data_IF_696234959399
#
_entry.id   IF_696234959399
#
_cell.length_a   1.000
_cell.length_b   1.000
_cell.length_c   1.000
_cell.angle_alpha   90.00
_cell.angle_beta   90.00
_cell.angle_gamma   90.00
#
_symmetry.space_group_name_H-M   'P 1'
#
loop_
_entity.id
_entity.type
_entity.pdbx_description
1 polymer ?
#
# COMPACT_ATOMS: atom_id res chain seq x y z
N UNK A 1 46.69 -28.20 63.46
CA UNK A 1 45.65 -27.16 62.13
C UNK A 1 46.40 -25.95 62.05
N UNK A 2 46.87 -25.66 63.59
CA UNK A 2 46.96 -24.12 64.06
C UNK A 2 48.01 -23.85 63.30
N UNK A 3 49.32 -24.64 63.46
CA UNK A 3 50.44 -24.43 63.11
C UNK A 3 50.91 -23.94 61.57
N UNK A 4 49.96 -24.63 60.75
CA UNK A 4 50.26 -24.43 59.06
C UNK A 4 49.43 -22.69 58.69
N UNK A 5 48.28 -22.97 59.66
CA UNK A 5 47.54 -21.76 59.40
C UNK A 5 48.44 -20.42 59.41
N UNK A 6 49.00 -20.40 60.49
CA UNK A 6 50.13 -19.33 61.35
C UNK A 6 51.04 -18.66 60.36
N UNK A 7 51.48 -20.06 59.69
CA UNK A 7 52.76 -20.18 58.78
C UNK A 7 52.12 -19.21 57.39
N UNK A 8 50.85 -19.62 57.09
CA UNK A 8 50.44 -19.53 55.73
C UNK A 8 49.82 -17.71 55.80
N UNK A 9 49.58 -17.28 56.82
CA UNK A 9 48.93 -16.21 57.27
C UNK A 9 49.56 -14.75 56.29
N UNK A 10 50.88 -14.66 56.68
CA UNK A 10 51.92 -13.85 56.23
C UNK A 10 51.96 -13.95 54.56
N UNK A 11 51.42 -14.74 53.85
CA UNK A 11 51.47 -15.02 52.32
C UNK A 11 50.26 -14.91 51.74
N UNK A 12 49.31 -14.54 52.26
CA UNK A 12 47.85 -14.24 51.97
C UNK A 12 47.73 -13.21 50.75
N UNK A 13 48.31 -11.89 51.29
CA UNK A 13 48.10 -10.87 50.62
C UNK A 13 49.27 -11.42 49.11
N UNK A 14 50.28 -12.05 49.53
CA UNK A 14 51.25 -12.36 48.14
C UNK A 14 50.29 -13.40 47.12
N UNK A 15 49.77 -14.52 47.84
CA UNK A 15 49.02 -15.32 46.97
C UNK A 15 47.70 -14.20 46.17
N UNK A 16 46.68 -13.34 46.92
CA UNK A 16 45.79 -12.92 46.09
C UNK A 16 46.37 -12.01 45.09
N UNK A 17 47.80 -11.51 45.12
CA UNK A 17 48.41 -10.65 43.92
C UNK A 17 48.51 -11.20 42.73
N UNK A 18 49.26 -12.70 43.24
CA UNK A 18 49.09 -14.06 42.12
C UNK A 18 48.20 -14.36 41.85
N UNK A 19 47.21 -14.40 41.98
CA UNK A 19 45.47 -14.90 42.01
C UNK A 19 45.28 -13.52 40.73
N UNK A 20 45.73 -13.06 41.08
CA UNK A 20 44.74 -11.35 40.05
C UNK A 20 45.78 -11.45 38.81
N UNK A 21 46.90 -11.22 38.97
CA UNK A 21 47.86 -11.27 37.80
C UNK A 21 47.74 -12.53 36.79
N UNK A 22 47.39 -14.11 37.37
CA UNK A 22 47.14 -14.98 36.48
C UNK A 22 45.84 -14.40 36.09
N UNK A 23 44.61 -14.23 36.99
CA UNK A 23 43.31 -13.90 36.16
C UNK A 23 43.36 -12.68 34.97
N UNK A 24 44.31 -12.00 35.12
CA UNK A 24 44.37 -11.12 33.97
C UNK A 24 45.15 -11.96 32.21
N UNK A 25 46.46 -12.54 32.96
CA UNK A 25 46.60 -13.19 31.66
C UNK A 25 45.68 -14.20 31.35
N UNK A 26 44.73 -14.80 32.17
CA UNK A 26 44.13 -16.47 31.49
C UNK A 26 42.98 -15.17 30.74
N UNK A 27 42.18 -14.60 31.12
CA UNK A 27 41.34 -13.81 30.73
C UNK A 27 41.59 -13.13 29.16
N UNK A 28 42.57 -12.35 29.04
CA UNK A 28 43.31 -11.85 28.00
C UNK A 28 43.57 -12.88 27.02
N UNK A 29 43.86 -13.88 27.38
CA UNK A 29 44.79 -14.97 26.24
C UNK A 29 42.98 -15.61 25.94
N UNK A 30 41.89 -16.21 26.77
CA UNK A 30 40.67 -16.69 26.49
C UNK A 30 40.02 -15.45 25.50
N UNK A 31 40.15 -13.98 25.95
CA UNK A 31 39.42 -13.57 24.75
C UNK A 31 40.03 -13.76 23.93
N UNK A 32 41.41 -14.05 23.50
CA UNK A 32 41.99 -13.71 22.31
C UNK A 32 41.81 -14.85 21.43
N UNK A 33 41.36 -16.05 21.91
CA UNK A 33 41.23 -17.08 21.79
C UNK A 33 39.63 -17.15 21.11
N UNK A 34 38.86 -16.65 21.74
CA UNK A 34 37.29 -16.43 21.42
C UNK A 34 37.20 -15.91 20.30
N UNK A 35 38.32 -14.41 20.53
CA UNK A 35 37.88 -13.13 19.45
C UNK A 35 38.33 -14.09 18.11
N UNK A 36 39.58 -15.07 17.88
CA UNK A 36 40.22 -15.44 16.98
C UNK A 36 39.36 -16.12 16.15
N UNK A 37 37.85 -16.33 16.57
CA UNK A 37 36.50 -17.34 15.22
C UNK A 37 36.04 -16.18 15.40
N UNK A 38 35.31 -15.05 15.99
CA UNK A 38 34.08 -14.22 15.88
C UNK A 38 34.60 -12.92 14.86
N UNK A 39 35.64 -12.79 14.60
CA UNK A 39 36.47 -11.91 13.87
C UNK A 39 36.16 -11.11 11.97
N UNK A 40 35.26 -12.16 11.93
CA UNK A 40 34.62 -11.49 10.60
C UNK A 40 33.37 -11.27 10.50
N UNK A 41 32.35 -10.68 11.64
CA UNK A 41 31.47 -9.89 11.49
C UNK A 41 31.43 -8.53 11.32
N UNK A 42 31.03 -7.78 10.50
CA UNK A 42 30.64 -6.17 9.98
C UNK A 42 30.84 -5.15 11.23
N UNK A 43 31.42 -4.30 10.31
CA UNK A 43 30.59 -2.81 10.93
C UNK A 43 29.73 -2.15 11.17
N UNK A 44 29.46 -1.82 12.43
CA UNK A 44 28.00 -1.39 12.87
C UNK A 44 27.57 -0.43 11.76
N UNK A 45 26.29 -0.70 11.58
CA UNK A 45 25.76 0.47 10.24
C UNK A 45 25.16 1.70 10.90
N UNK A 46 25.58 2.92 10.42
CA UNK A 46 25.17 4.03 10.17
C UNK A 46 23.30 4.12 10.55
N UNK A 47 23.02 3.25 10.46
CA UNK A 47 21.52 3.24 10.88
C UNK A 47 21.42 2.59 12.25
N UNK A 48 21.98 2.24 12.88
CA UNK A 48 22.28 1.72 14.37
C UNK A 48 22.47 2.83 15.11
N UNK A 49 23.39 3.62 14.45
CA UNK A 49 24.15 5.21 15.37
C UNK A 49 22.85 5.97 15.56
N UNK A 50 21.93 5.93 14.38
CA UNK A 50 20.94 6.69 14.18
C UNK A 50 19.97 6.48 15.47
N UNK A 51 19.61 5.50 15.62
CA UNK A 51 18.65 4.39 16.69
C UNK A 51 19.47 5.05 18.22
N UNK A 52 20.94 5.14 18.23
CA UNK A 52 21.05 5.34 19.40
C UNK A 52 21.05 6.95 20.07
N UNK A 53 21.01 8.19 18.99
CA UNK A 53 20.42 9.33 18.91
C UNK A 53 19.35 9.41 19.48
N UNK A 54 18.29 8.47 18.94
CA UNK A 54 17.04 8.48 19.58
C UNK A 54 16.47 8.11 20.55
N UNK A 55 16.66 7.69 21.37
CA UNK A 55 17.41 6.76 22.40
C UNK A 55 17.97 8.04 23.71
N UNK A 56 18.34 8.80 23.54
CA UNK A 56 18.66 9.86 24.12
C UNK A 56 18.41 10.49 25.38
N UNK A 57 16.62 10.64 25.35
CA UNK A 57 15.89 10.48 26.55
C UNK A 57 15.71 9.82 27.75
N UNK A 58 16.23 8.34 27.32
CA UNK A 58 16.38 7.14 28.73
C UNK A 58 17.31 7.14 29.27
N UNK A 59 16.68 6.50 30.45
CA UNK A 59 17.67 6.37 31.97
C UNK A 59 19.41 5.67 31.23
N UNK A 60 20.06 6.00 32.18
CA UNK A 60 21.30 5.85 31.93
C UNK A 60 21.85 4.39 31.82
N UNK A 61 21.41 3.54 32.55
CA UNK A 61 21.58 2.42 32.57
C UNK A 61 20.54 1.98 31.00
N UNK A 62 19.83 2.17 30.68
CA UNK A 62 19.00 1.24 29.56
C UNK A 62 20.33 1.94 28.59
N UNK A 63 20.85 3.27 28.40
CA UNK A 63 21.89 3.81 27.57
C UNK A 63 23.17 2.81 27.28
N UNK A 64 23.63 2.26 28.75
CA UNK A 64 24.69 1.66 28.55
C UNK A 64 24.46 0.19 28.21
N UNK A 65 23.37 -0.64 28.56
CA UNK A 65 23.09 -1.87 27.91
C UNK A 65 22.73 -1.55 26.78
N UNK A 66 22.12 -0.63 26.15
CA UNK A 66 21.68 -0.78 24.65
C UNK A 66 23.27 -0.59 24.12
N UNK A 67 24.07 0.42 24.16
CA UNK A 67 25.51 0.75 23.58
C UNK A 67 26.34 -0.71 23.82
N UNK A 68 25.81 -1.66 24.60
CA UNK A 68 27.02 -2.79 25.27
C UNK A 68 26.60 -3.91 24.08
N UNK A 69 25.04 -3.64 23.98
CA UNK A 69 24.31 -5.14 23.36
C UNK A 69 24.32 -4.60 21.53
N UNK A 70 24.91 -3.47 20.95
CA UNK A 70 25.16 -2.93 20.13
C UNK A 70 26.28 -3.43 19.43
N UNK A 71 27.29 -3.61 20.19
CA UNK A 71 29.15 -3.89 20.01
C UNK A 71 29.02 -5.32 20.04
N UNK A 72 28.58 -5.86 18.81
CA UNK A 72 28.94 -6.96 18.15
C UNK A 72 30.32 -7.87 18.97
N UNK A 73 31.19 -7.01 18.78
CA UNK A 73 32.50 -7.68 19.23
C UNK A 73 32.98 -7.28 20.48
N UNK A 74 32.19 -6.82 21.29
CA UNK A 74 33.11 -6.07 22.57
C UNK A 74 34.13 -7.18 23.54
N UNK A 75 34.88 -7.33 22.95
CA UNK A 75 36.72 -7.68 23.41
C UNK A 75 36.72 -7.19 24.85
N UNK A 76 36.26 -6.11 25.48
CA UNK A 76 36.57 -5.75 26.90
C UNK A 76 35.12 -6.31 27.79
N UNK A 77 34.13 -6.70 27.36
CA UNK A 77 32.76 -7.24 28.13
C UNK A 77 33.25 -8.89 28.19
N UNK A 78 34.11 -9.22 27.71
CA UNK A 78 34.08 -10.97 27.12
C UNK A 78 35.41 -11.05 28.26
N UNK A 79 35.87 -9.75 28.03
CA UNK A 79 37.60 -9.90 28.85
C UNK A 79 37.54 -9.57 30.43
N UNK A 80 36.25 -8.81 30.84
CA UNK A 80 35.35 -8.58 31.99
C UNK A 80 34.66 -9.47 32.56
N UNK A 81 34.04 -10.15 31.92
CA UNK A 81 32.99 -11.09 32.54
C UNK A 81 34.00 -12.87 32.63
N UNK A 82 35.24 -13.00 32.08
CA UNK A 82 36.37 -14.24 32.19
C UNK A 82 36.98 -13.35 33.51
N UNK A 83 37.54 -12.40 33.61
CA UNK A 83 38.07 -11.58 34.91
C UNK A 83 37.50 -11.82 36.23
N UNK A 84 35.97 -11.22 36.00
CA UNK A 84 35.44 -11.29 36.97
C UNK A 84 35.35 -12.88 37.81
N UNK A 85 34.88 -13.35 37.20
CA UNK A 85 34.58 -15.06 36.76
C UNK A 85 35.81 -15.88 37.84
N UNK A 86 36.69 -15.48 36.87
CA UNK A 86 37.74 -15.84 38.11
C UNK A 86 38.44 -15.35 39.03
N UNK A 87 38.31 -14.18 39.47
CA UNK A 87 38.35 -13.58 40.62
C UNK A 87 37.18 -14.08 41.76
N UNK A 88 36.28 -14.16 40.92
CA UNK A 88 34.93 -14.52 42.02
C UNK A 88 34.89 -15.88 42.62
N UNK A 89 35.83 -16.77 41.91
CA UNK A 89 35.51 -18.36 42.16
C UNK A 89 36.93 -18.60 42.46
N UNK A 90 38.05 -18.45 42.81
CA UNK A 90 39.62 -18.88 43.19
C UNK A 90 39.20 -20.60 42.99
N UNK A 91 40.52 -20.49 42.28
CA UNK A 91 41.04 -22.10 41.67
C UNK A 91 39.70 -22.56 40.69
N UNK A 92 38.48 -22.97 40.96
CA UNK A 92 37.86 -23.62 40.02
C UNK A 92 37.31 -22.75 38.75
N UNK A 93 37.25 -21.46 38.93
CA UNK A 93 37.16 -20.27 37.81
C UNK A 93 38.31 -20.39 36.75
N UNK A 94 39.23 -21.07 37.10
CA UNK A 94 40.38 -21.16 35.45
C UNK A 94 39.82 -22.40 34.68
N UNK A 95 39.78 -23.49 35.29
CA UNK A 95 39.24 -24.73 34.08
C UNK A 95 37.72 -24.63 34.19
N UNK A 96 36.79 -23.67 34.77
CA UNK A 96 35.43 -23.02 34.17
C UNK A 96 35.12 -22.44 33.34
N UNK A 97 37.02 -20.84 33.30
CA UNK A 97 36.72 -20.27 31.98
C UNK A 97 37.18 -21.22 30.58
N UNK A 98 38.40 -21.52 30.91
CA UNK A 98 39.07 -22.42 29.94
C UNK A 98 37.60 -23.08 29.37
N UNK A 99 36.82 -23.98 30.14
CA UNK A 99 35.81 -24.91 29.39
C UNK A 99 34.92 -24.04 28.94
N UNK A 100 34.49 -23.24 29.14
CA UNK A 100 33.40 -21.79 29.01
C UNK A 100 34.10 -21.07 27.05
N UNK A 101 35.53 -20.95 27.50
CA UNK A 101 36.20 -20.57 26.24
C UNK A 101 36.25 -21.86 25.36
N UNK A 102 36.41 -22.95 25.18
CA UNK A 102 36.68 -23.76 24.62
C UNK A 102 34.97 -24.28 23.99
N UNK A 103 34.04 -24.33 25.07
CA UNK A 103 32.54 -23.88 24.65
C UNK A 103 31.91 -23.60 23.70
N UNK A 104 32.37 -22.16 23.64
CA UNK A 104 31.77 -21.39 23.31
C UNK A 104 32.48 -21.39 21.59
N UNK A 105 33.82 -21.67 21.36
CA UNK A 105 34.99 -21.75 20.22
C UNK A 105 34.69 -23.29 19.69
N UNK A 106 33.91 -24.39 20.03
CA UNK A 106 33.91 -25.52 19.38
C UNK A 106 31.56 -25.45 19.10
N UNK A 107 31.15 -24.81 19.80
CA UNK A 107 29.75 -24.55 19.98
C UNK A 107 29.54 -24.01 18.10
N UNK A 108 29.39 -24.65 17.34
CA UNK A 108 28.89 -24.11 16.09
C UNK A 108 27.63 -23.99 16.22
N UNK A 109 26.96 -22.74 17.26
CA UNK A 109 25.92 -22.10 16.59
C UNK A 109 25.97 -22.21 15.21
N UNK A 110 25.25 -22.84 14.63
CA UNK A 110 24.95 -22.89 12.66
C UNK A 110 23.86 -21.04 13.07
N UNK A 111 24.88 -20.79 13.36
CA UNK A 111 24.03 -18.97 13.20
C UNK A 111 24.09 -18.64 11.44
N UNK A 112 23.38 -19.55 11.09
CA UNK A 112 22.64 -19.11 10.12
C UNK A 112 21.30 -18.16 10.33
N UNK A 113 21.38 -17.32 11.26
CA UNK A 113 20.74 -16.26 11.95
C UNK A 113 21.23 -15.41 10.01
N UNK A 114 20.61 -15.98 9.18
CA UNK A 114 20.02 -15.21 7.81
C UNK A 114 19.25 -14.08 8.35
N UNK A 115 20.08 -12.71 8.41
CA UNK A 115 19.83 -11.40 8.65
C UNK A 115 18.42 -11.42 8.11
N UNK A 116 17.56 -11.78 8.72
CA UNK A 116 16.27 -10.81 7.84
C UNK A 116 16.53 -9.50 8.02
N UNK A 117 17.23 -8.71 6.74
CA UNK A 117 17.11 -8.01 6.44
C UNK A 117 15.48 -7.56 6.41
N UNK A 118 15.16 -6.98 6.95
CA UNK A 118 13.42 -6.07 6.60
C UNK A 118 13.68 -6.08 4.60
N UNK A 119 13.08 -7.24 4.15
CA UNK A 119 12.87 -7.19 2.75
C UNK A 119 12.68 -5.98 2.45
N UNK A 120 14.14 -4.93 1.76
CA UNK A 120 13.46 -3.79 1.55
C UNK A 120 12.79 -3.73 -0.08
N UNK A 121 11.66 -4.05 -0.32
CA UNK A 121 11.19 -4.21 -1.75
C UNK A 121 11.58 -3.34 -2.86
N UNK A 122 12.06 -2.08 -2.52
CA UNK A 122 12.46 -1.32 -3.34
C UNK A 122 14.22 -1.92 -3.80
N UNK A 123 14.84 -3.03 -3.17
CA UNK A 123 16.20 -3.49 -3.74
C UNK A 123 15.69 -4.70 -4.46
N UNK A 124 14.71 -4.95 -4.17
CA UNK A 124 13.86 -6.09 -5.32
C UNK A 124 13.40 -5.73 -6.30
N UNK A 125 13.39 -5.02 -6.73
CA UNK A 125 12.52 -4.04 -7.90
C UNK A 125 13.60 -3.63 -8.44
N UNK A 126 15.04 -3.72 -8.37
CA UNK A 126 16.42 -3.42 -9.14
C UNK A 126 16.86 -4.33 -9.95
N UNK A 127 16.87 -5.98 -8.77
CA UNK A 127 17.91 -6.56 -9.29
C UNK A 127 16.81 -7.79 -10.13
N UNK A 128 15.69 -7.89 -9.64
CA UNK A 128 14.85 -8.54 -11.07
C UNK A 128 15.15 -8.60 -12.17
N UNK A 129 15.75 -8.90 -13.08
CA UNK A 129 15.60 -8.83 -14.35
C UNK A 129 14.24 -8.31 -15.09
N UNK A 130 14.25 -7.37 -15.68
CA UNK A 130 12.83 -7.17 -16.67
C UNK A 130 12.14 -8.28 -17.13
N UNK A 131 11.64 -9.18 -16.76
CA UNK A 131 11.20 -10.08 -17.18
C UNK A 131 9.89 -9.74 -18.64
N UNK A 132 10.63 -9.37 -19.42
CA UNK A 132 9.66 -9.09 -20.56
C UNK A 132 8.64 -10.39 -20.32
N UNK A 133 7.21 -10.15 -20.66
CA UNK A 133 6.42 -10.78 -20.28
C UNK A 133 6.31 -11.82 -21.36
N UNK A 134 6.90 -12.88 -21.38
CA UNK A 134 6.55 -14.50 -21.46
C UNK A 134 5.30 -14.85 -21.03
N UNK A 135 4.46 -14.90 -20.17
CA UNK A 135 3.49 -15.74 -19.21
C UNK A 135 2.27 -14.49 -18.98
N UNK A 136 0.75 -14.65 -19.66
CA UNK A 136 -0.19 -14.13 -18.78
C UNK A 136 0.04 -14.09 -17.80
N UNK A 137 -0.82 -13.06 -17.15
CA UNK A 137 -1.18 -13.10 -15.83
C UNK A 137 -1.75 -14.52 -15.38
N UNK A 138 -2.96 -14.94 -15.93
CA UNK A 138 -3.21 -16.40 -15.97
C UNK A 138 -1.76 -17.40 -15.77
N UNK A 139 -1.06 -17.24 -16.35
CA UNK A 139 0.17 -18.45 -16.12
C UNK A 139 0.75 -17.92 -14.69
N UNK A 140 0.73 -16.74 -14.40
CA UNK A 140 0.96 -16.72 -13.26
C UNK A 140 0.63 -16.91 -11.59
N UNK A 141 -0.89 -17.13 -11.76
CA UNK A 141 -1.86 -17.61 -11.11
C UNK A 141 -1.70 -19.02 -11.05
N UNK A 142 -2.05 -19.60 -12.14
CA UNK A 142 -1.31 -21.02 -12.21
C UNK A 142 -0.58 -21.42 -11.41
N UNK A 143 1.02 -20.65 -11.86
CA UNK A 143 2.04 -21.10 -11.19
C UNK A 143 2.24 -20.82 -9.20
N UNK A 144 1.64 -20.10 -8.99
CA UNK A 144 1.26 -19.56 -7.31
C UNK A 144 0.43 -20.77 -7.13
N UNK A 145 -0.23 -21.44 -7.78
CA UNK A 145 -1.10 -22.44 -6.93
C UNK A 145 -1.05 -23.90 -7.20
N UNK A 146 -0.12 -23.80 -8.01
CA UNK A 146 0.64 -25.19 -7.94
C UNK A 146 1.26 -25.66 -6.94
N UNK A 147 1.56 -27.02 -6.71
CA UNK A 147 2.26 -27.49 -5.28
C UNK A 147 3.79 -27.63 -6.03
N UNK A 148 3.48 -28.56 -7.20
CA UNK A 148 4.70 -28.88 -8.10
C UNK A 148 6.05 -27.45 -8.46
N UNK A 149 5.26 -26.41 -8.38
CA UNK A 149 6.06 -25.15 -9.21
C UNK A 149 7.22 -25.18 -8.40
N UNK A 150 8.54 -25.11 -8.65
CA UNK A 150 9.81 -24.55 -7.60
C UNK A 150 9.27 -22.84 -6.85
N UNK A 151 10.13 -23.21 -5.61
CA UNK A 151 10.00 -21.73 -4.60
C UNK A 151 10.93 -20.63 -5.54
N UNK A 152 11.69 -20.77 -6.02
CA UNK A 152 12.61 -19.72 -7.15
C UNK A 152 11.52 -19.09 -7.85
N UNK A 153 11.00 -19.63 -8.68
CA UNK A 153 9.58 -19.30 -9.49
C UNK A 153 8.40 -19.36 -8.97
N UNK A 154 8.20 -19.14 -7.80
CA UNK A 154 6.65 -18.72 -7.24
C UNK A 154 7.28 -17.45 -6.44
N UNK A 155 8.83 -17.25 -6.03
CA UNK A 155 9.05 -16.14 -5.61
C UNK A 155 8.96 -14.70 -7.06
N UNK A 156 9.43 -15.10 -7.60
CA UNK A 156 9.51 -14.48 -8.93
C UNK A 156 8.22 -13.96 -9.52
N UNK A 157 7.14 -15.18 -9.29
CA UNK A 157 5.71 -14.75 -10.29
C UNK A 157 5.10 -13.68 -8.96
N UNK A 158 5.35 -14.05 -7.35
CA UNK A 158 5.05 -12.79 -6.54
C UNK A 158 5.33 -11.60 -6.59
N UNK A 159 6.89 -11.58 -7.38
CA UNK A 159 7.85 -10.47 -7.58
C UNK A 159 6.85 -9.69 -8.90
N UNK A 160 6.58 -10.40 -9.66
CA UNK A 160 5.84 -9.92 -10.62
C UNK A 160 4.29 -9.21 -10.73
N UNK A 161 4.17 -10.03 -10.02
CA UNK A 161 2.17 -9.81 -9.38
C UNK A 161 2.04 -8.71 -8.37
N UNK A 162 2.95 -8.17 -7.90
CA UNK A 162 3.30 -7.11 -6.67
C UNK A 162 3.46 -5.82 -7.68
N UNK A 163 3.67 -5.62 -8.70
CA UNK A 163 4.13 -4.77 -9.82
C UNK A 163 2.92 -4.07 -10.14
N UNK A 164 1.65 -4.57 -9.92
CA UNK A 164 0.78 -4.30 -10.64
C UNK A 164 -0.54 -4.80 -9.29
N UNK A 165 -1.47 -4.28 -8.77
CA UNK A 165 -2.01 -3.66 -7.45
C UNK A 165 -3.64 -4.18 -7.81
N UNK A 166 -4.01 -4.94 -9.00
CA UNK A 166 -5.05 -5.14 -9.67
C UNK A 166 -5.61 -6.38 -7.73
N UNK A 167 -6.85 -5.97 -7.83
CA UNK A 167 -7.94 -6.90 -6.89
C UNK A 167 -7.51 -8.47 -6.99
N UNK A 168 -7.42 -9.28 -8.60
CA UNK A 168 -7.26 -10.37 -8.69
C UNK A 168 -5.56 -10.52 -8.51
N UNK A 169 -4.90 -9.92 -8.66
CA UNK A 169 -3.52 -10.38 -8.15
C UNK A 169 -3.52 -10.46 -6.69
N UNK A 170 -3.88 -8.97 -5.87
CA UNK A 170 -3.97 -9.21 -4.16
C UNK A 170 -4.54 -10.47 -3.81
N UNK A 171 -6.18 -11.00 -4.35
CA UNK A 171 -6.50 -11.84 -3.84
C UNK A 171 -5.20 -12.86 -4.50
N UNK A 172 -4.71 -13.66 -5.43
CA UNK A 172 -3.87 -14.29 -5.58
C UNK A 172 -2.32 -14.35 -4.20
N UNK A 173 -1.60 -12.97 -4.04
CA UNK A 173 -0.77 -12.88 -2.99
C UNK A 173 -1.39 -12.78 -1.59
N UNK A 174 -2.70 -13.04 -1.31
CA UNK A 174 -3.40 -13.40 0.44
C UNK A 174 -3.50 -14.99 0.44
N UNK A 175 -3.76 -15.78 -0.96
CA UNK A 175 -3.32 -17.10 -0.88
C UNK A 175 -2.05 -17.58 -0.47
N UNK A 176 -1.07 -16.46 -0.96
CA UNK A 176 0.13 -16.91 -0.44
C UNK A 176 0.62 -17.43 1.50
N UNK A 177 -0.48 -16.28 1.87
CA UNK A 177 -0.19 -16.25 3.60
C UNK A 177 -0.65 -17.46 4.05
N UNK A 178 -1.38 -18.37 3.41
CA UNK A 178 -1.39 -20.17 3.63
C UNK A 178 -0.84 -20.92 3.65
N UNK A 179 0.28 -20.42 3.12
CA UNK A 179 1.34 -21.05 2.16
C UNK A 179 2.85 -21.69 3.43
N UNK A 180 2.94 -22.90 3.42
CA UNK A 180 3.36 -23.64 4.43
C UNK A 180 5.16 -23.64 4.31
N UNK A 181 6.09 -22.40 3.06
CA UNK A 181 6.97 -22.02 2.89
C UNK A 181 6.81 -20.41 3.23
N UNK A 182 7.58 -20.36 4.74
CA UNK A 182 8.05 -19.08 5.39
C UNK A 182 8.19 -18.08 4.24
N UNK A 183 8.96 -18.12 3.64
CA UNK A 183 9.48 -16.90 2.82
C UNK A 183 8.69 -16.75 1.75
N UNK A 184 7.63 -17.52 1.32
CA UNK A 184 6.75 -16.96 0.31
C UNK A 184 5.67 -16.53 0.83
N UNK A 185 5.33 -16.76 2.62
CA UNK A 185 4.18 -15.81 3.15
C UNK A 185 4.60 -14.69 3.94
N UNK A 186 5.99 -14.80 4.09
CA UNK A 186 6.67 -13.60 4.16
C UNK A 186 6.65 -12.70 3.15
N UNK A 187 6.65 -12.94 2.22
CA UNK A 187 7.08 -12.39 1.33
C UNK A 187 5.54 -11.30 0.57
N UNK A 188 4.25 -12.40 0.57
CA UNK A 188 2.87 -12.03 0.76
C UNK A 188 2.57 -10.93 1.59
N UNK A 189 2.82 -11.09 2.98
CA UNK A 189 2.83 -10.03 4.07
C UNK A 189 3.10 -8.93 3.47
N UNK A 190 4.43 -8.83 2.97
CA UNK A 190 5.15 -7.83 3.14
C UNK A 190 4.89 -6.85 1.52
N UNK A 191 4.04 -7.61 0.90
CA UNK A 191 3.62 -6.96 -0.51
C UNK A 191 1.95 -6.31 -0.26
N UNK A 192 1.47 -7.24 0.59
CA UNK A 192 0.25 -6.75 1.03
C UNK A 192 0.06 -5.37 1.96
N UNK A 193 1.64 -5.44 3.09
CA UNK A 193 1.45 -4.74 3.86
C UNK A 193 1.61 -3.23 3.24
N UNK A 194 2.91 -3.48 2.06
CA UNK A 194 3.15 -2.09 0.90
C UNK A 194 2.08 -1.40 0.39
N UNK A 195 0.88 -2.34 -0.19
CA UNK A 195 -0.55 -2.13 -0.71
C UNK A 195 -1.03 -1.05 0.41
N UNK A 196 -1.19 -1.78 1.35
CA UNK A 196 -2.63 -0.88 2.33
C UNK A 196 -1.97 0.03 2.93
N UNK A 197 -0.26 0.11 2.94
CA UNK A 197 0.65 1.60 3.90
C UNK A 197 0.07 2.63 2.40
N UNK A 198 0.19 1.88 0.79
CA UNK A 198 0.23 3.10 0.08
C UNK A 198 -1.21 3.37 0.15
N UNK A 199 -1.98 2.94 -0.06
CA UNK A 199 -3.87 3.10 -0.02
C UNK A 199 -3.53 4.53 1.32
N UNK A 200 -3.03 4.05 2.83
CA UNK A 200 -3.47 4.37 3.32
C UNK A 200 -2.57 6.16 3.95
N UNK A 201 -1.71 6.63 2.96
CA UNK A 201 -0.94 7.55 2.71
C UNK A 201 -1.87 8.50 2.07
N UNK A 202 -2.47 7.68 0.80
CA UNK A 202 -3.24 8.61 -0.33
C UNK A 202 -4.67 9.37 0.85
N UNK A 203 -5.42 8.18 1.89
CA UNK A 203 -6.24 8.10 2.18
C UNK A 203 -5.67 9.68 3.47
N UNK A 204 -5.21 9.85 3.83
CA UNK A 204 -4.50 10.32 4.92
C UNK A 204 -4.62 11.69 4.09
N UNK A 205 -4.09 11.90 3.06
CA UNK A 205 -3.65 12.75 2.15
C UNK A 205 -4.78 13.58 2.13
N UNK A 206 -5.34 13.11 1.61
CA UNK A 206 -7.19 13.50 1.21
C UNK A 206 -8.05 14.02 2.04
N UNK A 207 -8.02 13.11 3.64
CA UNK A 207 -8.30 14.00 4.43
C UNK A 207 -7.85 15.32 5.34
N UNK A 208 -6.88 15.55 4.96
CA UNK A 208 -6.37 16.32 4.99
C UNK A 208 -7.48 17.41 4.50
N UNK A 209 -7.13 17.47 3.62
CA UNK A 209 -7.70 18.88 2.42
C UNK A 209 -9.37 18.50 2.88
N UNK A 210 -9.55 17.37 2.97
CA UNK A 210 -11.06 17.66 3.59
C UNK A 210 -11.52 18.01 4.77
N UNK A 211 -10.09 18.20 5.47
CA UNK A 211 -10.57 19.10 7.06
C UNK A 211 -9.95 20.32 7.32
N UNK A 212 -9.02 20.05 6.36
CA UNK A 212 -8.92 22.28 6.22
C UNK A 212 -10.03 22.97 6.68
N UNK A 213 -9.82 23.85 7.46
CA UNK A 213 -11.43 24.69 7.83
C UNK A 213 -11.03 26.32 6.76
N UNK A 214 -12.20 26.22 6.10
CA UNK A 214 -12.58 27.30 5.62
C UNK A 214 -11.44 28.69 5.13
N UNK A 215 -10.76 28.52 4.35
CA UNK A 215 -9.98 29.94 3.79
C UNK A 215 -10.96 30.27 3.41
N UNK A 216 -10.56 32.25 2.66
CA UNK A 216 -11.92 33.01 2.08
C UNK A 216 -11.70 32.83 0.71
N UNK A 217 -11.49 31.71 -0.24
CA UNK A 217 -11.89 31.78 -1.69
C UNK A 217 -12.78 30.52 -1.57
N UNK A 218 -14.17 30.94 -1.19
CA UNK A 218 -14.68 29.98 -0.92
C UNK A 218 -15.33 28.92 -2.81
N UNK A 219 -14.97 29.53 -3.57
CA UNK A 219 -15.28 28.13 -4.83
C UNK A 219 -14.31 27.51 -4.95
N UNK A 220 -12.95 27.75 -4.94
CA UNK A 220 -11.51 27.26 -4.97
C UNK A 220 -11.73 26.06 -4.26
N UNK A 221 -11.66 26.39 -2.74
CA UNK A 221 -11.71 25.31 -1.58
C UNK A 221 -12.80 24.34 -1.81
N UNK A 222 -14.25 24.89 -2.49
CA UNK A 222 -15.29 23.90 -2.37
C UNK A 222 -14.59 22.91 -3.59
N UNK A 223 -14.53 23.24 -4.53
CA UNK A 223 -13.83 22.59 -5.78
C UNK A 223 -12.76 21.48 -5.40
N UNK A 224 -11.56 21.95 -4.39
CA UNK A 224 -10.69 21.40 -3.78
C UNK A 224 -10.91 20.07 -3.29
N UNK A 225 -11.83 20.43 -2.34
CA UNK A 225 -12.65 19.70 -1.09
C UNK A 225 -13.68 18.16 -1.67
N UNK A 226 -14.55 19.09 -2.75
CA UNK A 226 -15.00 18.02 -3.37
C UNK A 226 -14.40 17.29 -4.53
N UNK A 227 -13.38 17.02 -5.07
CA UNK A 227 -11.80 16.27 -5.56
C UNK A 227 -11.40 15.24 -4.43
N UNK A 228 -11.38 15.90 -3.43
CA UNK A 228 -10.35 15.14 -2.13
C UNK A 228 -11.65 14.00 -1.57
N UNK A 229 -12.94 14.23 -1.63
CA UNK A 229 -14.23 13.77 -1.27
C UNK A 229 -14.29 12.90 -2.08
N UNK A 230 -14.06 12.54 -3.48
CA UNK A 230 -13.92 11.91 -4.64
C UNK A 230 -13.16 10.80 -4.61
N UNK A 231 -11.92 11.22 -4.11
CA UNK A 231 -10.68 10.16 -4.15
C UNK A 231 -10.82 9.80 -3.03
N UNK A 232 -11.22 10.86 -1.84
CA UNK A 232 -11.91 9.29 -0.40
C UNK A 232 -12.48 8.62 -1.20
N UNK A 233 -13.92 8.49 -1.51
CA UNK A 233 -14.67 7.70 -1.90
C UNK A 233 -13.95 6.22 -2.40
N UNK A 234 -12.75 6.66 -3.56
CA UNK A 234 -12.52 6.04 -4.35
C UNK A 234 -11.41 4.86 -3.75
N UNK A 235 -10.78 5.68 -2.76
CA UNK A 235 -9.65 4.91 -2.17
C UNK A 235 -10.56 3.67 -0.99
N UNK A 236 -11.49 4.26 0.14
CA UNK A 236 -12.07 3.65 0.67
C UNK A 236 -12.77 2.18 0.05
N UNK A 237 -12.90 2.78 -0.75
CA UNK A 237 -13.72 1.61 -1.90
C UNK A 237 -12.23 0.24 -2.62
N UNK A 238 -11.49 1.18 -2.85
CA UNK A 238 -10.86 0.31 -3.15
C UNK A 238 -9.65 -0.67 -1.96
N UNK A 239 -10.22 -0.07 -0.70
CA UNK A 239 -9.96 -0.98 0.24
C UNK A 239 -10.65 -1.78 0.43
N UNK A 240 -12.10 -2.39 0.29
CA UNK A 240 -12.82 -2.94 0.82
C UNK A 240 -13.04 -3.49 -0.33
N UNK A 241 -12.80 -3.33 -1.70
CA UNK A 241 -12.91 -4.27 -3.00
C UNK A 241 -11.74 -5.04 -2.79
N UNK A 242 -10.57 -4.65 -2.82
CA UNK A 242 -9.17 -5.11 -2.39
C UNK A 242 -9.35 -5.99 -1.42
N UNK A 243 -10.09 -6.05 -0.33
CA UNK A 243 -10.13 -6.85 0.96
C UNK A 243 -8.81 -6.63 1.59
N UNK A 244 -8.02 -5.16 1.52
CA UNK A 244 -6.99 -5.13 2.34
C UNK A 244 -7.35 -4.52 3.43
N UNK A 245 -8.78 -3.81 4.10
CA UNK A 245 -9.25 -3.43 5.07
C UNK A 245 -9.49 -5.10 5.84
N UNK A 246 -9.10 -4.75 7.51
CA UNK A 246 -9.87 -6.21 7.92
C UNK A 246 -11.44 -5.97 7.91
N UNK A 247 -11.60 -7.06 7.92
CA UNK A 247 -13.32 -7.60 7.53
C UNK A 247 -14.43 -6.70 8.54
N UNK A 248 -14.09 -6.45 10.35
CA UNK A 248 -14.52 -5.50 11.11
C UNK A 248 -14.94 -4.06 10.71
N UNK A 249 -13.95 -3.71 9.85
CA UNK A 249 -13.89 -2.35 9.01
C UNK A 249 -14.80 -2.28 7.74
N UNK A 250 -14.89 -3.45 7.49
CA UNK A 250 -15.27 -2.85 5.90
C UNK A 250 -17.01 -2.24 5.90
N UNK A 251 -17.79 -2.20 6.98
CA UNK A 251 -18.88 -1.81 7.39
C UNK A 251 -18.74 -0.17 7.03
N UNK A 252 -17.44 -0.14 7.87
CA UNK A 252 -17.41 1.42 8.54
C UNK A 252 -17.00 2.24 7.23
N UNK A 253 -15.90 1.23 6.29
CA UNK A 253 -15.12 2.48 5.34
C UNK A 253 -16.74 2.31 3.79
N UNK A 254 -17.74 1.53 3.97
CA UNK A 254 -18.73 1.35 2.90
C UNK A 254 -19.31 3.13 3.48
N UNK A 255 -19.31 2.79 4.52
CA UNK A 255 -20.35 4.42 5.39
C UNK A 255 -19.87 5.50 4.76
N UNK A 256 -18.22 5.24 5.16
CA UNK A 256 -17.32 6.44 4.64
C UNK A 256 -17.64 6.52 2.66
N UNK A 257 -17.43 5.37 2.58
CA UNK A 257 -17.32 5.91 0.95
C UNK A 257 -18.93 6.56 0.45
N UNK A 258 -20.01 6.40 0.80
CA UNK A 258 -21.49 7.07 0.79
C UNK A 258 -20.91 8.32 1.14
N UNK A 259 -20.82 8.50 2.19
CA UNK A 259 -20.14 9.81 2.92
C UNK A 259 -19.85 10.44 2.06
N UNK A 260 -18.58 10.27 2.00
CA UNK A 260 -17.91 11.20 0.68
C UNK A 260 -18.32 11.16 -0.93
N UNK A 261 -18.83 10.25 -1.29
CA UNK A 261 -19.77 10.54 -2.33
C UNK A 261 -20.86 11.39 -2.53
N UNK A 262 -21.54 11.15 -1.43
CA UNK A 262 -22.53 12.76 -1.02
C UNK A 262 -22.18 14.18 -1.19
N UNK A 263 -21.00 14.47 -0.29
CA UNK A 263 -20.27 15.65 -0.26
C UNK A 263 -19.69 15.95 -1.57
N UNK A 264 -19.53 14.93 -2.54
CA UNK A 264 -18.75 15.14 -4.02
C UNK A 264 -19.83 15.65 -4.53
N UNK A 265 -21.57 14.78 -4.65
CA UNK A 265 -22.11 14.61 -5.60
C UNK A 265 -22.94 16.21 -5.04
N UNK A 266 -22.86 16.59 -3.89
CA UNK A 266 -23.16 18.45 -3.91
C UNK A 266 -22.90 19.46 -4.30
N UNK A 267 -21.80 18.95 -4.86
CA UNK A 267 -20.75 19.97 -5.98
C UNK A 267 -20.90 20.01 -7.21
N UNK A 268 -20.81 18.55 -7.49
CA UNK A 268 -20.54 18.21 -8.77
C UNK A 268 -21.92 18.54 -9.87
N UNK A 269 -22.94 17.87 -9.22
CA UNK A 269 -24.52 17.90 -9.75
C UNK A 269 -24.69 19.54 -9.90
N UNK A 270 -25.10 20.36 -9.17
CA UNK A 270 -25.15 21.60 -9.27
C UNK A 270 -24.24 22.06 -10.41
N UNK A 271 -23.21 22.10 -10.65
CA UNK A 271 -22.77 22.41 -11.36
C UNK A 271 -22.48 22.09 -12.62
N UNK A 272 -22.64 20.74 -12.55
CA UNK A 272 -23.51 20.25 -14.21
C UNK A 272 -24.71 20.56 -14.71
N UNK A 273 -25.92 20.78 -13.66
CA UNK A 273 -26.58 21.70 -14.06
C UNK A 273 -26.73 22.96 -14.55
N UNK A 274 -25.82 24.26 -13.72
CA UNK A 274 -25.37 25.37 -14.36
C UNK A 274 -25.03 24.96 -15.48
N UNK A 275 -23.81 24.26 -15.83
CA UNK A 275 -23.41 24.14 -17.40
C UNK A 275 -24.19 23.85 -18.21
N UNK A 276 -24.75 23.00 -18.00
CA UNK A 276 -26.11 22.87 -18.99
C UNK A 276 -27.17 24.00 -19.38
N UNK A 277 -27.45 24.74 -18.53
CA UNK A 277 -28.29 25.87 -18.27
C UNK A 277 -27.58 27.06 -19.74
N UNK A 278 -26.09 27.46 -18.99
CA UNK A 278 -25.22 27.96 -19.40
C UNK A 278 -25.24 27.63 -21.13
N UNK A 279 -24.95 26.43 -21.37
CA UNK A 279 -24.79 25.60 -22.75
C UNK A 279 -26.45 26.05 -23.40
N UNK A 280 -27.44 26.48 -23.09
CA UNK A 280 -28.95 26.44 -23.79
C UNK A 280 -28.94 27.69 -24.18
N UNK A 281 -28.52 28.50 -23.20
CA UNK A 281 -28.38 30.14 -23.44
C UNK A 281 -27.67 30.30 -24.71
N UNK A 282 -26.28 30.00 -24.51
CA UNK A 282 -25.06 30.23 -25.76
C UNK A 282 -25.68 29.45 -26.87
N UNK A 283 -26.61 28.35 -27.19
CA UNK A 283 -26.92 27.88 -28.19
C UNK A 283 -28.28 28.64 -29.05
N UNK A 284 -28.98 28.96 -28.10
CA UNK A 284 -30.00 30.17 -28.81
C UNK A 284 -29.38 31.38 -29.54
N UNK A 285 -28.24 31.86 -28.42
CA UNK A 285 -27.55 32.87 -28.78
C UNK A 285 -26.99 32.79 -29.88
N UNK A 286 -26.69 31.66 -29.88
CA UNK A 286 -25.96 31.34 -31.61
C UNK A 286 -26.65 31.21 -32.76
N UNK A 287 -27.97 30.75 -32.38
CA UNK A 287 -29.01 30.63 -33.53
C UNK A 287 -29.29 32.50 -34.08
N UNK A 288 -29.63 32.99 -32.64
CA UNK A 288 -30.13 34.62 -32.76
C UNK A 288 -29.05 35.10 -33.57
N UNK A 289 -27.77 34.96 -33.64
CA UNK A 289 -26.58 35.55 -34.24
C UNK A 289 -26.35 35.35 -35.62
N UNK A 290 -26.59 33.87 -35.61
CA UNK A 290 -26.56 33.26 -37.04
C UNK A 290 -27.60 34.11 -38.07
N UNK A 291 -28.86 33.96 -37.76
CA UNK A 291 -29.75 34.40 -38.43
C UNK A 291 -29.94 35.98 -38.42
N UNK A 292 -29.38 36.69 -37.64
CA UNK A 292 -28.71 37.72 -37.97
C UNK A 292 -27.64 38.56 -39.14
N UNK A 293 -26.59 37.61 -39.18
CA UNK A 293 -25.72 37.57 -39.77
C UNK A 293 -26.56 36.80 -41.62
N UNK A 294 -27.15 36.00 -41.50
CA UNK A 294 -28.17 35.91 -42.64
C UNK A 294 -28.28 37.19 -43.15
N UNK A 295 -29.22 37.62 -42.76
CA UNK A 295 -30.15 39.00 -43.04
C UNK A 295 -29.76 40.41 -43.02
N UNK A 296 -28.24 40.80 -42.68
CA UNK A 296 -27.35 41.65 -42.86
C UNK A 296 -26.64 42.15 -43.95
N UNK A 297 -26.85 43.24 -44.47
CA UNK A 297 -25.70 43.34 -46.09
C UNK A 297 -24.66 43.97 -45.06
N UNK A 298 -23.19 43.46 -46.14
CA UNK A 298 -22.22 43.76 -45.69
C UNK A 298 -21.16 44.68 -45.19
N UNK A 299 -21.89 45.82 -45.55
CA UNK A 299 -21.57 47.26 -44.81
C UNK A 299 -22.02 46.93 -43.20
N UNK A 300 -23.03 46.74 -42.78
CA UNK A 300 -23.64 46.53 -41.39
C UNK A 300 -22.82 45.35 -40.35
N UNK A 301 -22.59 44.62 -41.25
CA UNK A 301 -21.78 43.44 -40.40
C UNK A 301 -20.54 43.53 -40.48
N UNK A 302 -19.53 45.11 -40.72
CA UNK A 302 -18.63 45.63 -39.40
C UNK A 302 -18.74 46.34 -38.74
N UNK A 303 -20.29 46.80 -38.49
CA UNK A 303 -20.28 47.62 -37.25
C UNK A 303 -20.48 46.62 -35.83
N UNK A 304 -20.89 45.60 -36.02
CA UNK A 304 -21.37 44.66 -35.12
C UNK A 304 -19.91 44.07 -34.51
N UNK A 305 -20.03 44.41 -32.91
CA UNK A 305 -19.32 44.44 -32.20
C UNK A 305 -18.34 42.75 -32.26
N UNK A 306 -17.01 42.80 -32.15
CA UNK A 306 -16.95 41.16 -32.30
C UNK A 306 -17.49 40.47 -31.56
N UNK A 307 -18.10 40.36 -30.29
CA UNK A 307 -18.39 39.86 -29.28
C UNK A 307 -20.03 39.58 -29.62
N UNK A 308 -20.54 39.82 -30.52
CA UNK A 308 -21.61 38.96 -31.65
C UNK A 308 -21.64 38.23 -32.55
N UNK A 309 -20.09 38.03 -33.30
CA UNK A 309 -19.76 37.35 -34.34
C UNK A 309 -20.23 35.61 -33.90
N UNK A 310 -20.91 35.34 -34.65
CA UNK A 310 -21.03 33.07 -34.63
C UNK A 310 -19.50 32.62 -33.81
N UNK A 311 -18.49 33.16 -34.55
CA UNK A 311 -17.27 32.46 -34.23
C UNK A 311 -17.03 32.31 -32.83
N UNK A 312 -17.61 33.48 -31.87
CA UNK A 312 -17.42 33.69 -30.79
C UNK A 312 -17.83 33.05 -29.82
N UNK A 313 -19.34 32.75 -30.26
CA UNK A 313 -20.12 31.96 -29.59
C UNK A 313 -19.81 30.35 -29.98
N UNK A 314 -19.59 29.74 -30.48
CA UNK A 314 -19.04 28.66 -31.26
C UNK A 314 -17.97 28.15 -30.25
N UNK A 315 -16.66 28.78 -30.33
CA UNK A 315 -15.95 28.75 -29.05
C UNK A 315 -16.15 28.78 -27.68
N UNK A 316 -17.08 29.78 -27.31
CA UNK A 316 -17.40 29.36 -26.34
C UNK A 316 -18.24 28.45 -25.81
N UNK A 317 -19.04 27.96 -26.92
CA UNK A 317 -19.86 26.90 -26.66
C UNK A 317 -19.09 25.46 -26.62
N UNK A 318 -17.95 25.02 -26.97
CA UNK A 318 -16.81 24.17 -27.04
C UNK A 318 -16.54 24.16 -25.80
N UNK A 319 -15.96 25.14 -25.23
CA UNK A 319 -15.33 25.21 -24.04
C UNK A 319 -16.41 24.57 -22.65
N UNK A 320 -17.55 25.12 -23.10
CA UNK A 320 -18.52 25.09 -21.82
C UNK A 320 -19.11 23.67 -22.10
N UNK A 321 -19.27 23.07 -23.17
CA UNK A 321 -19.40 21.32 -23.72
C UNK A 321 -17.99 20.56 -23.13
N UNK A 322 -16.83 20.89 -23.43
CA UNK A 322 -15.58 20.27 -22.75
C UNK A 322 -15.81 20.05 -21.52
N UNK A 323 -16.01 21.41 -20.78
CA UNK A 323 -16.11 21.97 -19.03
C UNK A 323 -17.45 20.68 -18.82
N UNK A 324 -18.78 20.71 -19.08
CA UNK A 324 -19.85 19.79 -18.88
C UNK A 324 -19.39 18.39 -18.91
N UNK A 325 -18.85 18.08 -20.04
CA UNK A 325 -18.38 16.59 -19.96
C UNK A 325 -17.44 16.63 -18.94
N UNK A 326 -16.39 16.91 -18.58
CA UNK A 326 -15.85 17.11 -17.45
C UNK A 326 -16.31 16.21 -15.97
N UNK A 327 -17.16 17.40 -15.98
CA UNK A 327 -18.42 17.43 -14.23
C UNK A 327 -19.19 16.15 -14.93
N UNK A 328 -20.16 16.06 -15.99
CA UNK A 328 -20.43 14.68 -16.05
C UNK A 328 -19.71 13.29 -15.69
N UNK A 329 -19.12 13.62 -16.11
CA UNK A 329 -17.74 12.05 -15.96
C UNK A 329 -17.32 11.86 -14.61
N UNK A 330 -17.24 13.29 -13.74
CA UNK A 330 -16.97 13.10 -12.70
C UNK A 330 -18.31 12.41 -11.54
N UNK A 331 -19.44 12.47 -11.74
CA UNK A 331 -21.02 12.30 -11.18
C UNK A 331 -20.86 11.21 -11.83
N UNK A 332 -20.88 10.56 -13.31
CA UNK A 332 -21.30 9.16 -13.70
C UNK A 332 -20.39 8.13 -12.64
N UNK A 333 -18.56 8.84 -12.45
CA UNK A 333 -18.10 7.86 -11.71
C UNK A 333 -18.43 7.97 -10.21
N UNK A 334 -19.44 9.09 -10.00
CA UNK A 334 -19.80 8.90 -8.84
C UNK A 334 -21.03 7.78 -8.45
N UNK A 335 -22.04 8.33 -9.05
CA UNK A 335 -23.10 7.24 -9.33
C UNK A 335 -22.50 5.70 -9.64
N UNK A 336 -22.13 5.00 -10.41
CA UNK A 336 -20.99 4.24 -10.62
C UNK A 336 -20.81 3.58 -9.26
N UNK A 337 -20.45 4.45 -8.40
CA UNK A 337 -19.17 3.86 -7.14
C UNK A 337 -20.30 3.93 -6.22
N UNK A 338 -21.90 4.55 -6.00
CA UNK A 338 -22.40 4.12 -5.02
C UNK A 338 -23.44 2.88 -5.59
N UNK A 339 -23.38 3.11 -6.71
CA UNK A 339 -24.65 1.57 -7.27
C UNK A 339 -23.73 0.78 -6.84
N UNK A 340 -22.03 0.56 -6.98
CA UNK A 340 -21.44 -0.96 -5.90
C UNK A 340 -21.48 -0.67 -4.68
N UNK A 341 -21.67 0.23 -3.98
CA UNK A 341 -22.14 0.18 -2.81
C UNK A 341 -23.25 -0.73 -2.45
N UNK A 342 -24.24 -0.28 -3.17
CA UNK A 342 -25.64 -0.71 -2.95
C UNK A 342 -26.00 -2.46 -3.11
N UNK A 343 -24.71 -2.48 -4.43
CA UNK A 343 -24.98 -3.85 -4.76
C UNK A 343 -23.77 -4.95 -4.22
N UNK A 344 -22.82 -4.48 -2.95
CA UNK A 344 -22.52 -4.98 -2.06
C UNK A 344 -22.82 -5.66 -0.87
N UNK A 345 -23.98 -4.66 -1.03
CA UNK A 345 -24.68 -4.43 0.61
C UNK A 345 -26.30 -5.28 0.09
N UNK A 346 -26.37 -5.63 -0.91
CA UNK A 346 -27.48 -6.77 -1.75
C UNK A 346 -28.62 -5.95 -1.68
N UNK A 347 -28.35 -4.63 -2.30
CA UNK A 347 -29.58 -3.36 -2.22
C UNK A 347 -29.64 -3.29 -3.89
N UNK A 348 -30.43 -3.84 -4.73
CA UNK A 348 -30.39 -4.40 -6.08
C UNK A 348 -31.32 -2.80 -6.48
N UNK A 349 -32.49 -2.84 -6.16
CA UNK A 349 -33.52 -1.90 -6.16
C UNK A 349 -32.48 -0.46 -6.14
N UNK A 350 -32.10 0.66 -5.61
CA UNK A 350 -30.90 1.63 -4.90
C UNK A 350 -29.80 1.43 -6.24
N UNK A 351 -29.33 0.26 -6.04
CA UNK A 351 -27.84 0.14 -7.34
C UNK A 351 -28.16 0.33 -8.50
N UNK A 352 -29.66 -0.40 -9.29
CA UNK A 352 -30.18 -0.27 -10.11
C UNK A 352 -30.20 1.29 -10.79
N UNK A 353 -31.24 1.93 -9.76
CA UNK A 353 -31.57 3.57 -9.98
C UNK A 353 -29.91 4.23 -10.05
N UNK A 354 -28.86 4.26 -8.98
CA UNK A 354 -27.83 4.30 -9.48
C UNK A 354 -26.84 4.38 -10.44
N UNK A 355 -26.89 3.09 -11.03
CA UNK A 355 -26.29 2.43 -12.55
C UNK A 355 -27.05 3.14 -13.81
N UNK A 356 -28.57 3.91 -13.70
CA UNK A 356 -29.17 4.58 -14.77
C UNK A 356 -29.27 5.68 -14.70
N UNK A 357 -28.95 6.58 -13.45
CA UNK A 357 -28.48 7.66 -13.90
C UNK A 357 -27.43 7.94 -13.99
N UNK A 358 -26.15 7.38 -13.65
CA UNK A 358 -24.62 7.02 -14.60
C UNK A 358 -25.06 6.58 -15.97
N UNK A 359 -25.61 6.30 -16.09
CA UNK A 359 -25.71 5.79 -17.95
C UNK A 359 -26.62 7.17 -18.71
N UNK A 360 -27.39 7.58 -17.71
CA UNK A 360 -28.55 8.72 -18.63
C UNK A 360 -27.08 10.38 -18.56
N UNK A 361 -26.60 10.46 -17.49
CA UNK A 361 -24.81 11.41 -17.47
C UNK A 361 -23.98 11.24 -18.48
N UNK A 362 -23.80 9.54 -18.76
CA UNK A 362 -22.11 9.21 -19.77
C UNK A 362 -22.97 9.57 -21.28
N UNK A 363 -22.07 10.78 -21.50
CA UNK A 363 -22.35 11.26 -23.15
C UNK A 363 -21.96 10.48 -23.92
N UNK A 364 -21.13 8.99 -23.46
CA UNK A 364 -20.16 8.17 -24.69
C UNK A 364 -20.86 6.73 -24.52
N UNK A 365 -20.44 5.86 -25.25
CA UNK A 365 -20.82 4.59 -25.55
C UNK A 365 -21.04 4.10 -23.71
N UNK A 366 -22.02 3.40 -23.62
CA UNK A 366 -22.10 3.40 -21.85
C UNK A 366 -21.87 1.34 -22.05
N UNK A 367 -21.09 1.07 -22.47
CA UNK A 367 -20.66 -0.35 -22.74
C UNK A 367 -19.70 -0.41 -21.03
N UNK A 368 -19.42 0.32 -20.35
CA UNK A 368 -18.71 -0.02 -19.13
C UNK A 368 -19.59 0.03 -18.09
N UNK A 369 -20.64 0.67 -18.14
CA UNK A 369 -21.83 0.55 -16.99
C UNK A 369 -22.72 -1.08 -17.23
N UNK A 370 -23.05 -1.30 -18.65
CA UNK A 370 -24.19 -2.46 -19.15
C UNK A 370 -23.95 -3.47 -18.30
N UNK A 371 -23.16 -4.26 -17.58
CA UNK A 371 -22.67 -5.35 -17.17
C UNK A 371 -22.89 -4.97 -15.97
N UNK A 372 -22.81 -4.13 -15.12
CA UNK A 372 -23.37 -4.09 -14.18
C UNK A 372 -25.03 -3.52 -13.85
N UNK A 373 -25.94 -3.27 -14.47
CA UNK A 373 -27.10 -3.25 -14.97
C UNK A 373 -27.15 -4.42 -15.51
N UNK A 374 -26.91 -5.33 -16.22
CA UNK A 374 -27.48 -6.92 -16.73
C UNK A 374 -27.15 -7.84 -15.46
N UNK A 375 -25.98 -7.52 -14.27
CA UNK A 375 -25.85 -8.28 -13.31
C UNK A 375 -27.15 -7.75 -12.05
N UNK A 376 -27.43 -6.90 -12.18
CA UNK A 376 -28.67 -6.12 -11.03
C UNK A 376 -29.86 -7.00 -11.74
N UNK A 377 -29.77 -7.27 -12.71
CA UNK A 377 -31.42 -7.38 -14.04
C UNK A 377 -31.13 -8.98 -13.45
N UNK A 378 -30.36 -9.59 -13.82
CA UNK A 378 -30.04 -10.98 -13.45
C UNK A 378 -30.55 -11.39 -12.06
N UNK A 379 -29.52 -10.89 -11.27
CA UNK A 379 -29.96 -11.20 -10.05
C UNK A 379 -31.33 -10.67 -9.26
N UNK A 380 -32.56 -9.81 -9.85
CA UNK A 380 -33.85 -9.57 -9.35
C UNK A 380 -34.82 -10.55 -10.30
N UNK A 381 -33.78 -11.09 -11.14
CA UNK A 381 -34.75 -12.69 -12.04
C UNK A 381 -35.39 -11.91 -13.68
N UNK A 382 -35.06 -10.28 -13.80
CA UNK A 382 -35.25 -10.44 -14.84
C UNK A 382 -34.93 -10.23 -16.22
N UNK A 383 -34.91 -12.00 -16.41
CA UNK A 383 -34.07 -12.73 -18.07
C UNK A 383 -34.31 -11.79 -18.88
N UNK A 384 -35.65 -11.17 -19.13
CA UNK A 384 -35.83 -10.63 -20.44
C UNK A 384 -35.04 -9.62 -20.67
N UNK A 385 -34.72 -8.85 -20.02
CA UNK A 385 -34.29 -7.50 -19.87
C UNK A 385 -32.50 -7.72 -20.15
N UNK A 386 -31.60 -8.86 -19.28
CA UNK A 386 -30.62 -9.22 -19.09
C UNK A 386 -30.27 -9.77 -20.78
N UNK A 387 -31.46 -10.35 -21.10
CA UNK A 387 -31.24 -11.05 -22.86
C UNK A 387 -31.62 -9.81 -24.15
N UNK A 388 -32.12 -8.73 -24.05
CA UNK A 388 -32.21 -7.73 -24.48
C UNK A 388 -30.59 -6.46 -23.91
N UNK A 389 -30.44 -6.34 -22.79
CA UNK A 389 -28.79 -5.87 -23.19
C UNK A 389 -27.74 -5.98 -23.72
N UNK A 390 -28.01 -7.70 -23.94
CA UNK A 390 -26.76 -8.46 -24.24
C UNK A 390 -26.93 -8.64 -25.76
N UNK A 391 -28.24 -8.62 -26.67
CA UNK A 391 -28.29 -8.39 -28.15
C UNK A 391 -27.80 -6.90 -28.72
N UNK A 392 -27.94 -5.98 -27.41
CA UNK A 392 -28.55 -4.13 -27.97
C UNK A 392 -26.49 -3.94 -28.16
N UNK A 393 -25.71 -5.46 -27.09
CA UNK A 393 -24.61 -4.59 -27.04
C UNK A 393 -23.38 -6.14 -26.91
N UNK A 394 -23.24 -6.49 -28.15
CA UNK A 394 -22.42 -7.31 -28.71
C UNK A 394 -20.93 -7.33 -28.12
N UNK A 395 -20.67 -5.96 -27.91
CA UNK A 395 -19.23 -5.69 -27.07
C UNK A 395 -19.10 -6.43 -26.02
N UNK A 396 -20.20 -6.99 -24.96
CA UNK A 396 -20.19 -7.57 -23.74
C UNK A 396 -19.43 -9.30 -24.16
N UNK A 397 -20.09 -9.45 -25.02
CA UNK A 397 -19.54 -11.25 -25.49
C UNK A 397 -18.47 -11.15 -26.01
N UNK A 398 -17.99 -9.81 -26.47
CA UNK A 398 -16.13 -9.97 -27.06
C UNK A 398 -15.22 -9.47 -25.77
N UNK A 399 -15.57 -8.98 -24.52
CA UNK A 399 -14.27 -9.35 -23.38
C UNK A 399 -14.70 -10.13 -22.98
N UNK A 400 -13.23 -10.84 -22.80
CA UNK A 400 -12.88 -12.28 -22.65
C UNK A 400 -12.82 -12.51 -20.96
N UNK A 401 -13.25 -11.43 -20.22
CA UNK A 401 -13.39 -11.95 -18.99
C UNK A 401 -14.91 -11.48 -18.75
N UNK A 402 -15.48 -11.15 -19.25
CA UNK A 402 -17.16 -11.43 -19.27
C UNK A 402 -17.35 -12.51 -19.98
N UNK A 403 -17.25 -13.23 -21.08
CA UNK A 403 -17.76 -14.01 -22.17
C UNK A 403 -18.43 -15.28 -21.21
N UNK A 404 -17.75 -15.57 -20.31
CA UNK A 404 -18.00 -17.35 -19.84
C UNK A 404 -19.32 -16.50 -18.53
N UNK A 405 -19.74 -15.24 -18.23
CA UNK A 405 -21.24 -14.47 -17.02
C UNK A 405 -21.58 -14.64 -18.33
N UNK A 406 -21.79 -13.88 -19.48
CA UNK A 406 -22.32 -13.68 -20.75
C UNK A 406 -23.12 -15.00 -21.16
N UNK A 407 -21.64 -15.93 -21.22
CA UNK A 407 -22.92 -16.92 -21.71
C UNK A 407 -23.92 -17.87 -20.94
N UNK A 408 -23.16 -17.94 -19.20
CA UNK A 408 -24.51 -18.23 -18.18
C UNK A 408 -25.57 -17.17 -18.25
N UNK A 409 -25.71 -15.55 -18.43
CA UNK A 409 -26.71 -14.89 -18.58
C UNK A 409 -27.84 -15.43 -20.05
N UNK A 410 -26.96 -16.17 -21.17
CA UNK A 410 -27.89 -16.20 -22.51
C UNK A 410 -28.22 -17.91 -22.01
N UNK A 411 -27.99 -18.38 -21.12
CA UNK A 411 -28.69 -19.56 -20.98
C UNK A 411 -30.02 -19.77 -19.69
N UNK A 412 -30.03 -18.54 -19.13
CA UNK A 412 -30.75 -18.76 -17.45
C UNK A 412 -32.45 -18.10 -18.43
#
# INVERSE_FOLDING_TARGET
MDNFTSFVEPYIPLLYLVHIIISIILAAFLTKYIKKRFINDEVVSKKDLQRLEEIEDKSLMFRLFFKISLHKNNTKVSFFFLFLFNIAIPVLGYPLSIWTAWYLYNVTYDKKVVKTNILNLDEFGHSFLKIERIFGEGSLIDLMTSDYAPKSKKLKALSALSTRTSPENLRVIRQTLTSKDDEIRMFGYAILNKAEKALSIKINKNLXIXNEEDNKEIDIDFSRRAAAAKELATLYWEMVYTELSHESLKESFLKDVSRYIQIAKDYYLPKSHLLQKKLEVLTVSLEESEDLVLNLNKKELQEIAEKKKPEHYKSRIKEVKDELLSYNNYATKLFLLMGKVYLNNEDYEHASTEFTLAQELYQGEASFILPYIAEIQFLMGNYSVVHSIINESPALGLNGRLYPIVEQWKTA
#
